data_IF_625173965447
#
_entry.id   IF_625173965447
#
_cell.length_a   1.000
_cell.length_b   1.000
_cell.length_c   1.000
_cell.angle_alpha   90.00
_cell.angle_beta   90.00
_cell.angle_gamma   90.00
#
_symmetry.space_group_name_H-M   'P 1'
#
loop_
_entity.id
_entity.type
_entity.pdbx_description
1 polymer ?
#
# COMPACT_ATOMS: atom_id res chain seq x y z
N UNK A 1 -7.51 18.77 -25.33
CA UNK A 1 -6.62 19.69 -25.24
C UNK A 1 -5.77 19.74 -26.80
N UNK A 2 -5.17 19.95 -27.08
CA UNK A 2 -4.79 20.52 -28.44
C UNK A 2 -3.65 21.67 -28.48
N UNK A 3 -2.79 20.99 -29.09
CA UNK A 3 -1.18 21.32 -29.50
C UNK A 3 -1.59 22.86 -29.89
N UNK A 4 -2.71 23.39 -30.70
CA UNK A 4 -3.06 25.03 -31.12
C UNK A 4 -3.24 25.65 -30.16
N UNK A 5 -3.71 25.06 -28.85
CA UNK A 5 -4.38 25.81 -27.86
C UNK A 5 -3.54 26.53 -26.54
N UNK A 6 -2.15 25.52 -26.51
CA UNK A 6 -0.86 25.75 -25.84
C UNK A 6 -1.41 25.29 -24.47
N UNK A 7 -2.52 24.12 -24.30
CA UNK A 7 -2.82 23.90 -23.10
C UNK A 7 -2.49 22.15 -23.36
N UNK A 8 -1.01 21.67 -23.78
CA UNK A 8 -0.60 20.16 -23.91
C UNK A 8 0.85 20.60 -22.56
N UNK A 9 0.78 19.66 -21.94
CA UNK A 9 2.22 19.49 -20.61
C UNK A 9 2.86 18.27 -21.87
N UNK A 10 3.87 18.82 -21.70
CA UNK A 10 4.72 17.72 -22.38
C UNK A 10 5.55 17.09 -20.76
N UNK A 11 5.37 16.09 -21.26
CA UNK A 11 6.05 15.26 -19.24
C UNK A 11 7.03 14.96 -19.75
N UNK A 12 8.22 14.89 -21.03
CA UNK A 12 9.75 14.73 -20.96
C UNK A 12 10.55 15.71 -20.28
N UNK A 13 10.12 16.88 -19.99
CA UNK A 13 10.98 17.52 -18.91
C UNK A 13 11.14 17.51 -17.80
N UNK A 14 9.60 16.97 -17.19
CA UNK A 14 9.37 16.19 -16.03
C UNK A 14 10.19 14.95 -15.59
N UNK A 15 9.85 13.75 -16.71
CA UNK A 15 10.37 12.67 -17.13
C UNK A 15 11.92 12.83 -17.10
N UNK A 16 12.96 13.29 -17.09
CA UNK A 16 14.02 13.44 -17.21
C UNK A 16 14.71 14.37 -15.51
N UNK A 17 13.92 15.37 -15.20
CA UNK A 17 13.93 15.64 -13.75
C UNK A 17 13.92 14.68 -12.68
N UNK A 18 12.40 13.83 -12.69
CA UNK A 18 11.75 13.24 -11.80
C UNK A 18 11.40 11.64 -11.77
N UNK A 19 12.11 11.14 -13.14
CA UNK A 19 11.72 10.03 -13.36
C UNK A 19 10.53 9.28 -14.09
N UNK A 20 10.07 8.42 -15.12
CA UNK A 20 9.14 8.38 -15.72
C UNK A 20 7.85 7.09 -14.36
N UNK A 21 8.48 6.79 -13.71
CA UNK A 21 7.56 6.27 -12.41
C UNK A 21 7.24 7.41 -11.95
N UNK A 22 7.72 8.76 -11.42
CA UNK A 22 7.10 9.69 -10.45
C UNK A 22 6.11 10.33 -11.40
N UNK A 23 6.65 10.65 -12.76
CA UNK A 23 5.09 11.15 -13.53
C UNK A 23 3.84 10.36 -13.54
N UNK A 24 4.00 9.08 -13.95
CA UNK A 24 3.01 8.04 -13.79
C UNK A 24 2.42 7.96 -12.68
N UNK A 25 3.00 7.55 -11.23
CA UNK A 25 2.36 7.70 -10.01
C UNK A 25 1.66 8.92 -10.15
N UNK A 26 2.45 10.32 -10.32
CA UNK A 26 1.43 11.90 -10.31
C UNK A 26 -0.25 11.65 -10.70
N UNK A 27 -0.07 11.07 -12.16
CA UNK A 27 -0.91 10.92 -13.01
C UNK A 27 -1.65 10.15 -12.40
N UNK A 28 -1.67 9.30 -11.84
CA UNK A 28 -2.60 8.14 -11.71
C UNK A 28 -3.40 8.15 -10.21
N UNK A 29 -2.45 9.24 -9.71
CA UNK A 29 -3.00 9.19 -7.96
C UNK A 29 -3.67 10.89 -7.78
N UNK A 30 -3.25 12.00 -9.09
CA UNK A 30 -4.02 13.25 -9.11
C UNK A 30 -5.27 13.28 -9.08
N UNK A 31 -5.93 12.10 -9.90
CA UNK A 31 -7.23 12.08 -10.76
C UNK A 31 -7.68 10.78 -11.10
N UNK A 32 -8.93 10.35 -10.47
CA UNK A 32 -9.50 9.45 -11.35
C UNK A 32 -10.07 9.52 -12.61
N UNK A 33 -9.68 8.93 -13.84
CA UNK A 33 -9.70 8.80 -15.24
C UNK A 33 -10.51 9.59 -15.71
N UNK A 34 -12.10 9.05 -15.01
CA UNK A 34 -13.37 10.42 -15.64
C UNK A 34 -13.49 11.88 -15.13
N UNK A 35 -12.26 12.25 -14.33
CA UNK A 35 -12.14 13.38 -13.63
C UNK A 35 -11.28 14.26 -15.09
N UNK A 36 -11.27 15.54 -15.07
CA UNK A 36 -10.24 16.27 -15.70
C UNK A 36 -8.90 16.26 -14.50
N UNK A 37 -7.55 16.13 -14.84
CA UNK A 37 -6.57 16.36 -14.37
C UNK A 37 -5.87 17.89 -14.52
N UNK A 38 -6.20 18.53 -13.59
CA UNK A 38 -5.64 19.82 -12.88
C UNK A 38 -3.57 19.56 -13.06
N UNK A 39 -3.33 20.34 -13.72
CA UNK A 39 -1.32 20.18 -13.43
C UNK A 39 -0.99 21.11 -12.31
N UNK A 40 -0.33 20.25 -11.23
CA UNK A 40 0.32 20.93 -10.44
C UNK A 40 1.87 20.78 -10.15
N UNK A 41 2.93 21.18 -10.13
CA UNK A 41 3.79 20.94 -9.67
C UNK A 41 4.17 20.43 -8.76
N UNK A 42 3.59 21.14 -7.41
CA UNK A 42 4.00 20.14 -6.27
C UNK A 42 3.20 18.75 -6.02
N UNK A 43 2.33 18.54 -6.72
CA UNK A 43 2.14 17.35 -6.83
C UNK A 43 3.10 16.04 -7.56
N UNK A 44 3.67 16.71 -8.37
CA UNK A 44 4.80 15.50 -9.11
C UNK A 44 6.00 15.41 -7.68
N UNK A 45 6.65 16.67 -7.32
CA UNK A 45 7.13 16.35 -5.97
C UNK A 45 6.80 15.45 -5.26
N UNK A 46 5.66 15.93 -4.79
CA UNK A 46 4.69 14.30 -3.90
C UNK A 46 5.18 13.36 -3.76
N UNK A 47 4.35 13.07 -4.91
CA UNK A 47 4.91 11.40 -6.20
C UNK A 47 6.42 10.81 -5.70
N UNK A 48 7.90 12.19 -6.41
CA UNK A 48 8.49 11.93 -6.03
C UNK A 48 9.51 11.71 -5.00
N UNK A 49 8.51 12.05 -3.25
CA UNK A 49 8.88 11.88 -2.33
C UNK A 49 7.98 10.73 -1.85
N UNK A 50 7.28 10.56 -2.47
CA UNK A 50 6.66 9.08 -2.14
C UNK A 50 7.60 8.13 -2.32
N UNK A 51 7.80 7.89 -3.57
CA UNK A 51 9.02 6.88 -3.96
C UNK A 51 10.25 7.08 -3.55
N UNK A 52 10.62 7.77 -2.99
CA UNK A 52 12.13 7.98 -2.10
C UNK A 52 11.62 7.30 -0.91
N UNK A 53 10.73 7.93 -0.22
CA UNK A 53 10.15 6.48 1.20
C UNK A 53 10.15 5.27 0.69
N UNK A 54 9.21 4.82 -0.49
CA UNK A 54 9.14 3.54 -0.60
C UNK A 54 10.66 2.78 -0.69
N UNK A 55 11.45 3.25 -1.11
CA UNK A 55 13.01 2.80 -1.59
C UNK A 55 13.45 2.64 -0.41
N UNK A 56 13.50 4.00 0.68
CA UNK A 56 13.73 3.78 2.06
C UNK A 56 13.44 2.51 2.57
N UNK A 57 12.27 2.73 2.79
CA UNK A 57 11.68 1.59 3.41
C UNK A 57 11.69 0.09 2.93
N UNK A 58 11.93 -0.40 1.72
CA UNK A 58 11.94 -1.05 0.97
C UNK A 58 14.01 -2.07 1.43
N UNK A 59 14.24 -0.93 1.21
CA UNK A 59 15.81 -0.71 1.46
C UNK A 59 16.45 -1.17 2.77
N UNK A 60 15.63 -0.15 3.81
CA UNK A 60 16.00 -0.47 5.06
C UNK A 60 15.49 -1.94 5.63
N UNK A 61 14.29 -2.94 5.42
CA UNK A 61 14.29 -4.16 5.77
C UNK A 61 15.08 -4.67 4.97
N UNK A 62 15.54 -4.96 3.67
CA UNK A 62 17.21 -6.12 2.75
C UNK A 62 17.79 -5.33 3.49
N UNK A 63 18.21 -4.55 3.97
CA UNK A 63 19.86 -4.24 4.61
C UNK A 63 19.69 -5.06 5.93
N UNK A 64 18.61 -5.34 6.30
CA UNK A 64 18.74 -6.13 8.12
C UNK A 64 19.13 -7.84 7.99
N UNK A 65 18.75 -7.88 6.26
CA UNK A 65 19.05 -9.21 5.61
C UNK A 65 18.23 -10.47 6.07
N UNK A 66 16.99 -10.19 7.19
CA UNK A 66 16.32 -11.37 7.81
C UNK A 66 14.80 -11.38 7.14
N UNK A 67 14.96 -12.73 6.84
CA UNK A 67 13.95 -13.29 5.91
C UNK A 67 12.58 -14.46 7.10
N UNK A 68 12.64 -14.34 8.14
CA UNK A 68 12.07 -15.78 9.43
C UNK A 68 10.69 -15.60 8.51
N UNK A 69 10.42 -17.28 8.74
CA UNK A 69 9.35 -18.04 8.35
C UNK A 69 8.50 -16.77 9.66
N UNK A 70 6.79 -16.60 8.68
CA UNK A 70 5.81 -16.01 10.44
C UNK A 70 5.47 -17.14 10.61
N UNK A 71 5.54 -17.05 12.50
CA UNK A 71 4.73 -17.62 12.93
C UNK A 71 3.15 -17.20 13.85
N UNK A 72 2.17 -17.78 12.97
CA UNK A 72 0.85 -16.98 12.98
C UNK A 72 0.58 -17.41 14.53
N UNK A 73 1.24 -18.85 15.20
CA UNK A 73 -0.02 -19.32 16.46
C UNK A 73 0.69 -18.54 17.77
N UNK A 74 1.96 -17.44 17.93
CA UNK A 74 2.63 -16.51 18.69
C UNK A 74 2.20 -15.41 18.27
N UNK A 75 1.63 -14.83 17.03
CA UNK A 75 1.72 -13.34 16.96
C UNK A 75 0.76 -12.67 17.98
N UNK A 76 1.28 -11.63 18.50
CA UNK A 76 0.70 -10.34 19.58
C UNK A 76 -0.24 -9.71 18.70
N UNK A 77 -1.37 -9.12 19.44
CA UNK A 77 -2.32 -8.20 18.78
C UNK A 77 -1.93 -7.42 17.96
N UNK A 78 -0.87 -6.18 18.09
CA UNK A 78 -0.37 -5.81 17.30
C UNK A 78 0.23 -6.06 16.06
N UNK A 79 0.84 -7.16 16.17
CA UNK A 79 1.15 -8.11 14.76
C UNK A 79 0.14 -8.60 14.47
N UNK A 80 -0.76 -9.04 15.00
CA UNK A 80 -2.26 -9.08 14.11
C UNK A 80 -3.09 -8.02 13.43
N UNK A 81 -2.79 -6.97 14.21
CA UNK A 81 -3.54 -5.76 13.69
C UNK A 81 -2.61 -5.49 12.60
N UNK A 82 -1.56 -5.05 12.46
CA UNK A 82 -0.68 -5.05 10.90
C UNK A 82 -0.60 -5.89 10.07
N UNK A 83 -0.63 -7.40 10.12
CA UNK A 83 -1.18 -8.25 9.25
C UNK A 83 -2.19 -7.92 9.05
N UNK A 84 -3.03 -7.78 9.43
CA UNK A 84 -4.73 -7.88 8.93
C UNK A 84 -4.88 -5.90 7.82
N UNK A 85 -3.77 -5.34 8.40
CA UNK A 85 -4.02 -3.82 7.16
C UNK A 85 -3.33 -4.53 6.36
N UNK A 86 -2.18 -5.19 6.10
CA UNK A 86 -1.57 -5.54 4.81
C UNK A 86 -2.35 -6.11 4.04
N UNK A 87 -3.34 -7.48 4.56
CA UNK A 87 -4.33 -8.10 3.49
C UNK A 87 -6.11 -6.94 2.85
N UNK A 88 -6.52 -6.44 4.30
CA UNK A 88 -7.40 -5.43 3.98
C UNK A 88 -6.80 -4.19 2.98
N UNK A 89 -5.78 -4.20 2.92
CA UNK A 89 -5.16 -2.98 1.43
C UNK A 89 -5.37 -4.09 0.78
N UNK A 90 -4.45 -5.29 0.38
CA UNK A 90 -4.58 -6.12 -0.80
C UNK A 90 -6.17 -6.11 -1.28
N UNK A 91 -7.63 -6.40 -0.66
CA UNK A 91 -8.66 -6.78 -1.05
C UNK A 91 -9.08 -4.95 -1.25
N UNK A 92 -8.77 -4.03 -0.75
CA UNK A 92 -9.26 -2.79 -1.42
C UNK A 92 -8.81 -2.46 -2.70
N UNK A 93 -7.24 -2.74 -2.57
CA UNK A 93 -6.51 -2.28 -3.82
C UNK A 93 -7.50 -3.18 -5.11
N UNK A 94 -7.38 -4.82 -4.72
CA UNK A 94 -7.67 -5.56 -5.63
C UNK A 94 -9.31 -5.32 -6.05
N UNK A 95 -10.26 -4.53 -5.60
CA UNK A 95 -11.82 -3.63 -5.99
C UNK A 95 -11.76 -2.18 -6.43
N UNK A 96 -10.50 -1.50 -6.19
CA UNK A 96 -10.07 -0.61 -6.63
C UNK A 96 -9.40 -0.30 -7.65
N UNK A 97 -9.15 -1.29 -8.14
CA UNK A 97 -7.83 -1.58 -9.73
C UNK A 97 -8.84 -2.17 -10.80
N UNK A 98 -9.17 -3.70 -9.71
CA UNK A 98 -10.09 -4.83 -11.14
C UNK A 98 -11.09 -4.36 -11.08
N UNK A 99 -11.93 -3.35 -9.99
CA UNK A 99 -13.53 -3.29 -10.38
C UNK A 99 -13.81 -1.86 -10.74
N UNK A 100 -13.24 -0.88 -9.97
CA UNK A 100 -13.77 0.77 -9.93
C UNK A 100 -12.83 1.27 -10.62
N UNK A 101 -11.50 1.07 -10.92
CA UNK A 101 -10.41 1.79 -11.88
C UNK A 101 -10.55 3.38 -11.19
N UNK A 102 -10.27 3.03 -9.41
CA UNK A 102 -10.00 4.17 -9.18
C UNK A 102 -8.28 4.15 -8.24
N UNK A 103 -7.51 4.50 -9.42
CA UNK A 103 -6.20 4.23 -8.86
C UNK A 103 -5.79 5.14 -8.10
N UNK A 104 -6.44 6.18 -7.31
CA UNK A 104 -5.88 7.12 -6.36
C UNK A 104 -6.66 6.67 -5.26
N UNK A 105 -7.07 6.10 -4.95
CA UNK A 105 -7.65 5.40 -3.55
C UNK A 105 -6.70 3.47 -3.27
N UNK A 106 -6.38 3.23 -4.19
CA UNK A 106 -5.74 1.85 -4.68
C UNK A 106 -4.50 2.62 -3.53
N UNK A 107 -3.57 3.79 -4.86
CA UNK A 107 -2.26 4.36 -4.19
C UNK A 107 -2.38 4.76 -2.35
N UNK A 108 -3.42 5.55 -2.26
CA UNK A 108 -3.62 6.46 -0.67
C UNK A 108 -3.80 4.81 -0.25
N UNK A 109 -4.41 3.67 -0.44
CA UNK A 109 -4.62 2.23 0.62
C UNK A 109 -2.92 1.59 1.00
N UNK A 110 -2.34 1.60 0.19
CA UNK A 110 -0.74 1.24 0.01
C UNK A 110 0.04 2.25 0.71
N UNK A 111 -0.17 3.34 0.46
CA UNK A 111 0.61 4.60 1.30
C UNK A 111 0.20 4.49 2.52
N UNK A 112 -0.74 4.11 3.47
CA UNK A 112 -1.61 3.94 4.41
C UNK A 112 -0.85 2.61 5.07
N UNK A 113 -0.79 1.95 4.30
CA UNK A 113 0.02 0.82 4.82
C UNK A 113 1.12 0.25 4.75
N UNK A 114 1.88 1.34 4.05
CA UNK A 114 3.84 1.33 4.35
C UNK A 114 3.48 2.55 5.63
N UNK A 115 2.62 3.19 5.72
CA UNK A 115 3.00 4.44 6.80
C UNK A 115 2.58 3.83 8.13
N UNK A 116 1.85 2.60 8.26
CA UNK A 116 1.78 1.45 9.57
C UNK A 116 2.92 0.46 9.71
N UNK A 117 3.02 0.38 8.77
CA UNK A 117 4.81 -0.51 8.73
C UNK A 117 5.87 0.28 9.47
N UNK A 118 5.88 1.43 8.48
CA UNK A 118 7.01 2.32 9.18
C UNK A 118 6.98 2.50 10.45
N UNK A 119 6.18 2.89 11.21
CA UNK A 119 5.82 2.79 13.15
C UNK A 119 6.15 1.46 13.36
N UNK A 120 6.35 0.61 13.28
CA UNK A 120 6.48 -0.58 13.94
C UNK A 120 7.98 -0.88 14.30
N UNK A 121 8.07 -1.14 15.59
CA UNK A 121 9.68 -1.56 15.73
C UNK A 121 9.98 -3.19 15.53
N UNK A 122 10.80 -3.39 15.05
CA UNK A 122 11.30 -4.71 14.45
C UNK A 122 11.74 -5.11 15.82
N UNK A 123 11.47 -6.14 16.70
CA UNK A 123 11.64 -7.03 17.57
C UNK A 123 12.04 -8.20 17.87
N UNK A 124 11.22 -8.81 17.13
CA UNK A 124 11.13 -10.37 16.79
C UNK A 124 11.10 -11.01 15.67
N UNK A 125 11.28 -12.11 15.02
CA UNK A 125 11.70 -12.88 14.02
C UNK A 125 9.99 -12.42 13.39
N UNK A 126 8.80 -12.40 14.11
CA UNK A 126 7.38 -12.46 13.77
C UNK A 126 7.42 -10.72 13.18
N UNK A 127 7.68 -9.94 13.43
CA UNK A 127 8.04 -8.20 13.22
C UNK A 127 8.29 -8.22 11.99
N UNK A 128 9.81 -9.05 11.64
CA UNK A 128 10.78 -9.22 10.51
C UNK A 128 9.70 -9.66 9.68
N UNK A 129 8.91 -10.91 9.62
CA UNK A 129 7.98 -11.69 8.69
C UNK A 129 7.08 -10.67 8.30
N UNK A 130 6.21 -10.04 9.06
CA UNK A 130 5.20 -9.51 8.47
C UNK A 130 5.70 -8.20 7.71
N UNK A 131 6.37 -7.37 8.26
CA UNK A 131 7.54 -6.33 7.48
C UNK A 131 7.78 -7.10 5.81
N UNK A 132 8.56 -8.17 6.40
CA UNK A 132 8.65 -8.72 4.41
C UNK A 132 7.29 -8.60 3.89
N UNK A 133 6.24 -10.04 4.20
CA UNK A 133 5.06 -9.56 3.46
C UNK A 133 4.90 -8.40 3.16
N UNK A 134 4.59 -7.56 4.17
CA UNK A 134 4.37 -5.99 3.39
C UNK A 134 5.05 -5.35 2.37
N UNK A 135 6.22 -5.43 2.60
CA UNK A 135 7.20 -4.83 1.53
C UNK A 135 6.70 -5.93 0.37
N UNK A 136 6.90 -7.12 0.19
CA UNK A 136 6.50 -7.31 -1.12
C UNK A 136 4.83 -6.94 -1.24
N UNK A 137 3.99 -6.85 -0.48
CA UNK A 137 3.02 -6.55 -0.75
C UNK A 137 2.54 -5.35 -1.50
N UNK A 138 3.50 -4.20 -0.66
CA UNK A 138 3.64 -3.20 -1.81
C UNK A 138 4.19 -3.09 -3.36
N UNK A 139 5.42 -3.68 -3.15
CA UNK A 139 6.05 -3.85 -4.27
C UNK A 139 5.16 -4.39 -5.42
N UNK A 140 4.37 -5.47 -5.51
CA UNK A 140 3.65 -6.06 -6.07
C UNK A 140 2.52 -5.47 -6.39
N UNK A 141 1.93 -4.45 -4.98
CA UNK A 141 0.54 -3.87 -5.73
C UNK A 141 0.89 -2.03 -6.52
N UNK A 142 2.12 -2.19 -6.30
CA UNK A 142 2.39 -0.48 -7.03
C UNK A 142 3.22 -0.89 -8.11
N UNK A 143 3.62 -2.15 -8.46
CA UNK A 143 4.05 -2.80 -9.95
C UNK A 143 3.09 -2.30 -11.36
N UNK A 144 2.09 -2.25 -11.39
CA UNK A 144 1.56 -1.83 -12.41
C UNK A 144 1.34 -0.31 -12.45
N UNK A 145 1.71 0.26 -11.90
CA UNK A 145 1.72 1.79 -11.77
C UNK A 145 3.18 2.55 -11.85
N UNK A 146 4.30 2.07 -11.32
CA UNK A 146 5.54 2.57 -10.90
C UNK A 146 6.29 0.87 -11.28
N UNK A 147 6.23 0.71 -12.39
CA UNK A 147 7.30 -0.45 -12.64
C UNK A 147 8.64 -0.66 -12.43
N UNK A 148 9.37 0.59 -12.92
CA UNK A 148 10.73 0.19 -12.43
C UNK A 148 11.18 0.13 -10.89
N UNK A 149 10.81 0.91 -10.41
CA UNK A 149 11.20 0.89 -8.76
C UNK A 149 10.77 -0.42 -8.46
N UNK A 150 9.44 -1.05 -8.28
CA UNK A 150 9.23 -1.34 -8.35
C UNK A 150 10.19 -3.10 -9.00
N UNK A 151 10.49 -3.28 -10.18
CA UNK A 151 11.17 -4.69 -10.47
C UNK A 151 12.80 -4.23 -9.71
N UNK A 152 13.12 -3.03 -9.75
CA UNK A 152 14.40 -2.99 -9.20
C UNK A 152 14.58 -3.35 -7.27
N UNK A 153 12.96 -3.10 -7.07
CA UNK A 153 12.99 -3.59 -5.63
C UNK A 153 12.71 -5.24 -5.15
N UNK A 154 12.32 -5.49 -6.36
CA UNK A 154 11.73 -7.13 -5.98
C UNK A 154 13.19 -8.02 -6.41
N UNK A 155 13.97 -7.49 -7.23
CA UNK A 155 15.66 -7.72 -7.16
C UNK A 155 16.58 -8.10 -6.14
N UNK A 156 16.44 -6.84 -5.40
CA UNK A 156 17.06 -6.53 -4.10
C UNK A 156 16.62 -7.10 -3.23
N UNK A 157 15.29 -8.07 -2.85
CA UNK A 157 14.60 -8.62 -2.10
C UNK A 157 15.11 -10.02 -2.54
N UNK A 158 15.43 -10.12 -3.49
CA UNK A 158 16.51 -11.67 -3.79
C UNK A 158 15.20 -12.56 -4.38
N UNK A 159 14.67 -12.14 -5.25
CA UNK A 159 13.80 -12.73 -6.19
C UNK A 159 14.28 -12.81 -7.33
N UNK A 160 14.23 -14.37 -7.83
CA UNK A 160 15.21 -14.57 -9.13
C UNK A 160 14.33 -14.25 -10.58
N UNK A 161 12.89 -14.49 -10.39
CA UNK A 161 11.84 -14.07 -11.85
C UNK A 161 11.76 -12.79 -12.00
N UNK A 162 11.10 -12.35 -12.94
CA UNK A 162 10.84 -10.87 -12.92
C UNK A 162 9.44 -10.86 -12.60
N UNK A 163 9.39 -9.27 -11.48
CA UNK A 163 7.75 -8.74 -11.38
C UNK A 163 6.81 -9.02 -12.08
N UNK A 164 6.76 -8.79 -13.13
CA UNK A 164 6.02 -9.20 -14.23
C UNK A 164 5.46 -10.23 -14.34
N UNK A 165 5.76 -11.86 -13.45
CA UNK A 165 5.51 -12.56 -14.10
C UNK A 165 4.98 -13.33 -12.45
N UNK A 166 5.37 -12.79 -11.25
CA UNK A 166 4.78 -12.99 -10.02
C UNK A 166 3.61 -12.83 -10.20
N UNK A 167 3.03 -13.23 -9.13
CA UNK A 167 1.53 -13.99 -8.78
C UNK A 167 1.31 -12.62 -7.90
N UNK A 168 -0.25 -12.12 -8.51
CA UNK A 168 -0.74 -10.90 -7.52
C UNK A 168 -1.09 -11.26 -6.54
N UNK A 169 -0.91 -10.71 -5.18
CA UNK A 169 -1.03 -11.05 -3.86
C UNK A 169 -3.08 -11.28 -3.99
N UNK A 170 -3.27 -12.43 -3.00
CA UNK A 170 -4.40 -12.64 -2.33
C UNK A 170 -4.54 -12.08 -0.93
N UNK A 171 -5.82 -11.73 -0.59
CA UNK A 171 -5.74 -11.63 1.03
C UNK A 171 -5.65 -13.02 1.40
N UNK A 172 -5.54 -13.09 3.04
CA UNK A 172 -5.24 -14.25 3.63
C UNK A 172 -6.72 -13.87 4.46
N UNK A 173 -7.59 -15.19 4.52
CA UNK A 173 -9.34 -14.92 5.53
C UNK A 173 -8.54 -15.08 6.57
N UNK A 174 -8.16 -15.71 7.06
CA UNK A 174 -7.54 -15.61 8.67
C UNK A 174 -6.51 -14.44 8.87
N UNK A 175 -6.17 -13.62 8.22
CA UNK A 175 -5.77 -12.53 8.49
C UNK A 175 -6.48 -11.40 8.96
N UNK A 176 -7.93 -11.40 8.23
CA UNK A 176 -9.18 -10.69 8.26
C UNK A 176 -9.65 -10.79 9.38
N UNK A 177 -9.87 -12.05 10.27
CA UNK A 177 -10.74 -11.90 11.34
C UNK A 177 -10.26 -10.91 12.56
N UNK A 178 -11.68 -10.33 12.87
CA UNK A 178 -11.45 -9.46 14.03
C UNK A 178 -12.35 -10.58 15.21
N UNK A 179 -11.51 -10.64 16.00
CA UNK A 179 -12.57 -10.78 17.53
C UNK A 179 -13.31 -9.98 18.27
N UNK A 180 -12.67 -8.67 17.46
CA UNK A 180 -13.69 -7.44 18.25
C UNK A 180 -13.98 -6.31 17.49
N UNK A 181 -15.24 -6.17 17.29
CA UNK A 181 -15.05 -4.49 17.01
C UNK A 181 -15.38 -3.27 17.13
N UNK A 182 -14.51 -2.28 17.26
CA UNK A 182 -14.93 -1.03 18.13
C UNK A 182 -15.87 -0.25 17.47
N UNK A 183 -17.41 -0.09 18.03
CA UNK A 183 -18.21 0.50 17.59
C UNK A 183 -18.06 2.33 18.49
N UNK A 184 -17.85 3.04 17.69
CA UNK A 184 -18.32 4.57 17.64
C UNK A 184 -19.57 4.59 18.25
N UNK A 185 -19.90 5.35 19.45
CA UNK A 185 -21.11 5.82 19.92
C UNK A 185 -21.16 7.41 19.50
N UNK A 186 -22.34 7.61 18.69
CA UNK A 186 -22.38 9.00 18.36
C UNK A 186 -23.72 9.25 18.62
N UNK A 187 -24.26 10.63 19.75
CA UNK A 187 -25.47 11.25 19.64
C UNK A 187 -25.66 12.39 19.15
N UNK A 188 -26.30 12.48 18.24
CA UNK A 188 -26.18 14.06 17.48
C UNK A 188 -24.81 14.29 16.69
N UNK A 189 -24.26 13.22 16.13
CA UNK A 189 -23.24 13.74 15.49
C UNK A 189 -21.86 13.50 16.25
N UNK A 190 -22.09 14.28 17.25
CA UNK A 190 -21.16 14.01 18.58
C UNK A 190 -20.75 12.70 19.22
N UNK A 191 -19.21 12.24 18.47
CA UNK A 191 -18.50 11.08 19.56
C UNK A 191 -19.37 11.43 21.02
N UNK A 192 -19.61 10.14 21.79
CA UNK A 192 -20.14 10.18 22.79
C UNK A 192 -19.09 8.87 23.69
N UNK A 193 -18.70 8.27 23.03
CA UNK A 193 -17.85 7.04 23.64
C UNK A 193 -17.82 5.64 22.66
N UNK A 194 -16.73 4.72 22.71
CA UNK A 194 -16.77 3.07 21.92
C UNK A 194 -16.79 2.20 23.03
N UNK A 195 -17.67 1.27 22.09
CA UNK A 195 -17.61 0.22 22.62
C UNK A 195 -17.27 -1.00 21.68
N UNK A 196 -16.42 -1.58 22.79
CA UNK A 196 -16.06 -3.17 21.94
C UNK A 196 -16.98 -4.38 22.18
N UNK A 197 -17.39 -4.55 21.03
CA UNK A 197 -18.36 -5.94 20.85
C UNK A 197 -16.81 -6.63 20.62
N UNK A 198 -17.19 -7.93 21.17
CA UNK A 198 -16.40 -9.36 21.22
C UNK A 198 -17.45 -10.12 19.90
N UNK A 199 -16.52 -10.49 18.68
CA UNK A 199 -17.32 -11.62 18.13
C UNK A 199 -17.02 -12.95 19.14
N UNK A 200 -18.01 -13.48 19.63
CA UNK A 200 -17.75 -14.86 20.33
C UNK A 200 -18.70 -15.64 19.22
N UNK A 201 -18.43 -16.81 19.32
CA UNK A 201 -18.93 -17.90 17.97
C UNK A 201 -20.27 -18.12 18.75
N UNK A 202 -21.71 -17.88 18.44
CA UNK A 202 -22.42 -18.39 18.90
C UNK A 202 -22.73 -19.80 19.54
N UNK A 203 -23.00 -20.53 20.91
CA UNK A 203 -22.99 -21.35 21.05
C UNK A 203 -23.96 -22.30 20.51
N UNK A 204 -24.89 -21.72 19.56
CA UNK A 204 -25.82 -22.33 18.63
C UNK A 204 -26.14 -22.71 17.29
N UNK A 205 -24.53 -22.66 16.53
CA UNK A 205 -24.36 -23.06 15.23
C UNK A 205 -24.14 -24.59 15.28
#
# INVERSE_FOLDING_TARGET
MSKSKGNTVDPQSLIDEYGADTVRLFMMFASPPEQSLEWKDEGVEGAHRFLKRLWKFASTHINEGKSPTLNTASMTDVQKELRRKIHTTINKVNDDIGRRYTFNTAIAAVMEMINALSRCELKNDNDHAIMREGVETAILLLSPIVPHITDALWVELGHNEPLIDAIWPKSDPDALEQNEIEMVVQINGKLRGNCLLYTSPSPRD
#
